data_IF_138645376665
#
_entry.id   IF_138645376665
#
_cell.length_a   1.000
_cell.length_b   1.000
_cell.length_c   1.000
_cell.angle_alpha   90.00
_cell.angle_beta   90.00
_cell.angle_gamma   90.00
#
_symmetry.space_group_name_H-M   'P 1'
#
loop_
_entity.id
_entity.type
_entity.pdbx_description
1 polymer ?
#
# COMPACT_ATOMS: atom_id res chain seq x y z
N UNK A 1 4.70 -11.25 9.52
CA UNK A 1 3.24 -10.68 9.70
C UNK A 1 3.56 -8.65 9.19
N UNK A 2 3.09 -8.60 8.85
CA UNK A 2 2.78 -6.95 8.64
C UNK A 2 1.99 -6.23 9.67
N UNK A 3 1.61 -5.77 10.46
CA UNK A 3 1.08 -4.78 11.20
C UNK A 3 0.74 -3.80 10.67
N UNK A 4 -0.12 -2.79 11.23
CA UNK A 4 -0.73 -1.83 11.34
C UNK A 4 0.11 -0.86 11.60
N UNK A 5 0.83 0.30 11.54
CA UNK A 5 2.43 0.98 11.34
C UNK A 5 3.47 0.35 10.82
N UNK A 6 4.05 1.28 9.82
CA UNK A 6 5.37 0.92 9.54
C UNK A 6 5.10 -0.37 8.74
N UNK A 7 4.86 -0.01 7.57
CA UNK A 7 5.40 -0.93 6.28
C UNK A 7 6.68 -0.63 5.76
N UNK A 8 7.75 -2.14 6.09
CA UNK A 8 8.59 -2.24 6.12
C UNK A 8 8.86 -2.48 4.36
N UNK A 9 9.30 -2.23 3.07
CA UNK A 9 9.37 -2.34 2.07
C UNK A 9 11.09 -2.52 1.59
N UNK A 10 11.76 -3.58 1.09
CA UNK A 10 13.16 -2.96 0.73
C UNK A 10 14.01 -2.51 1.92
N UNK A 11 13.33 -2.68 2.76
CA UNK A 11 14.76 -2.04 4.04
C UNK A 11 14.38 -0.30 4.54
N UNK A 12 13.29 0.15 3.42
CA UNK A 12 12.50 1.54 3.77
C UNK A 12 11.30 1.46 4.05
N UNK A 13 10.91 2.73 5.46
CA UNK A 13 9.80 2.87 5.85
C UNK A 13 8.80 3.79 5.33
N UNK A 14 7.63 3.17 5.24
CA UNK A 14 6.87 4.18 4.21
C UNK A 14 5.87 4.08 5.43
N UNK A 15 5.20 5.92 5.35
CA UNK A 15 3.57 6.32 5.58
C UNK A 15 2.67 5.12 5.06
N UNK A 16 1.73 5.05 5.80
CA UNK A 16 0.76 3.72 5.21
C UNK A 16 -0.67 4.75 5.72
N UNK A 17 -1.68 4.38 4.43
CA UNK A 17 -2.53 4.90 4.23
C UNK A 17 -3.56 4.06 4.00
N UNK A 18 -4.71 4.09 4.95
CA UNK A 18 -5.91 2.34 4.46
C UNK A 18 -7.04 3.78 3.75
N UNK A 19 -7.97 3.58 3.50
CA UNK A 19 -8.80 3.80 2.37
C UNK A 19 -9.93 3.06 2.16
N UNK A 20 -11.31 3.31 3.25
CA UNK A 20 -12.37 2.51 2.75
C UNK A 20 -13.59 3.66 1.91
N UNK A 21 -13.64 2.81 0.60
CA UNK A 21 -14.57 3.94 -0.28
C UNK A 21 -16.03 3.18 0.03
N UNK A 22 -16.93 3.49 0.39
CA UNK A 22 -18.57 3.13 0.05
C UNK A 22 -19.31 3.43 -0.86
N UNK A 23 -19.48 2.59 -1.84
CA UNK A 23 -20.65 2.56 -3.21
C UNK A 23 -21.61 1.64 -2.80
N UNK A 24 -23.18 2.45 -3.29
CA UNK A 24 -24.09 2.04 -3.08
C UNK A 24 -24.48 0.51 -3.35
N UNK A 25 -23.74 0.21 -3.85
CA UNK A 25 -24.11 -1.67 -3.88
C UNK A 25 -22.57 -2.15 -3.32
N UNK A 26 -21.38 -1.65 -3.48
CA UNK A 26 -19.94 -2.31 -3.08
C UNK A 26 -19.08 -1.27 -2.09
N UNK A 27 -17.78 -1.93 -1.81
CA UNK A 27 -16.64 -0.89 -1.27
C UNK A 27 -15.74 -1.31 -2.13
N UNK A 28 -15.04 -0.04 -1.83
CA UNK A 28 -13.52 -0.22 -2.53
C UNK A 28 -12.48 0.06 -1.37
N UNK A 29 -11.54 -1.70 -0.89
CA UNK A 29 -10.48 -1.25 -0.22
C UNK A 29 -9.42 -0.64 -0.58
N UNK A 30 -8.65 0.30 -0.28
CA UNK A 30 -7.33 0.96 -1.00
C UNK A 30 -6.49 1.08 0.19
N UNK A 31 -5.10 0.54 -0.22
CA UNK A 31 -3.84 0.76 0.88
C UNK A 31 -2.92 1.96 -0.25
N UNK A 32 -2.32 3.02 0.08
CA UNK A 32 -1.38 3.27 -0.30
C UNK A 32 -0.26 3.45 0.25
N UNK A 33 1.02 3.15 -0.23
CA UNK A 33 1.99 3.59 0.73
C UNK A 33 3.05 4.43 0.22
N UNK A 34 3.75 5.56 0.98
CA UNK A 34 4.60 6.51 0.68
C UNK A 34 5.73 6.81 1.31
N UNK A 35 7.01 6.88 0.21
CA UNK A 35 8.04 6.53 1.07
C UNK A 35 9.01 8.12 0.41
N UNK A 36 9.86 9.04 1.06
CA UNK A 36 10.46 9.91 0.42
C UNK A 36 11.99 9.75 0.28
N UNK A 37 12.85 9.53 -0.14
CA UNK A 37 14.10 9.88 -0.52
C UNK A 37 14.94 11.07 -1.00
N UNK A 38 15.21 12.07 -0.26
CA UNK A 38 15.78 13.47 -0.45
C UNK A 38 14.14 14.05 -0.59
N UNK A 39 14.48 14.81 -1.85
CA UNK A 39 13.20 15.02 -2.77
C UNK A 39 12.00 14.25 -3.63
N UNK A 40 12.90 12.98 -3.81
CA UNK A 40 11.93 11.98 -5.10
C UNK A 40 10.75 11.37 -3.62
N UNK A 41 9.65 11.61 -4.39
CA UNK A 41 8.53 11.15 -3.54
C UNK A 41 8.08 9.80 -4.10
N UNK A 42 7.91 8.44 -3.86
CA UNK A 42 7.74 6.93 -4.53
C UNK A 42 6.32 6.89 -3.61
N UNK A 43 4.89 6.44 -4.15
CA UNK A 43 3.92 6.16 -4.24
C UNK A 43 3.55 4.47 -4.58
N UNK A 44 2.72 3.63 -3.90
CA UNK A 44 2.66 2.36 -4.33
C UNK A 44 0.98 2.58 -3.71
N UNK A 45 -0.06 2.08 -4.34
CA UNK A 45 -1.20 2.02 -4.34
C UNK A 45 -1.58 0.81 -4.85
N UNK A 46 -2.85 0.26 -4.30
CA UNK A 46 -2.82 -1.08 -4.28
C UNK A 46 -4.85 -1.16 -3.79
N UNK A 47 -5.79 -1.63 -4.87
CA UNK A 47 -7.03 -1.47 -4.35
C UNK A 47 -7.87 -2.62 -5.19
N UNK A 48 -9.00 -2.82 -4.33
CA UNK A 48 -10.31 -4.26 -4.50
C UNK A 48 -11.43 -3.31 -4.87
N UNK A 49 -12.24 -3.75 -5.46
CA UNK A 49 -13.58 -3.78 -5.44
C UNK A 49 -13.81 -4.67 -4.78
N UNK A 50 -15.45 -4.78 -3.58
CA UNK A 50 -15.75 -5.94 -3.15
C UNK A 50 -17.76 -5.00 -2.19
N UNK A 51 -18.00 -6.49 -2.38
CA UNK A 51 -19.41 -6.26 -1.69
C UNK A 51 -18.82 -6.04 -0.34
N UNK A 52 -17.83 -6.86 0.47
CA UNK A 52 -17.31 -6.79 2.07
C UNK A 52 -15.71 -7.16 2.08
N UNK A 53 -15.54 -6.09 2.84
CA UNK A 53 -14.02 -6.14 3.33
C UNK A 53 -14.04 -7.00 4.48
N UNK A 54 -12.94 -7.82 4.37
CA UNK A 54 -12.47 -8.85 5.09
C UNK A 54 -11.20 -8.70 5.31
N UNK A 55 -10.11 -9.85 6.54
CA UNK A 55 -8.91 -9.97 6.35
C UNK A 55 -7.67 -10.28 5.61
N UNK A 56 -8.45 -11.09 4.80
CA UNK A 56 -7.78 -11.87 3.61
C UNK A 56 -7.37 -10.62 2.49
N UNK A 57 -8.69 -9.53 2.38
CA UNK A 57 -8.58 -8.62 1.40
C UNK A 57 -7.22 -7.93 1.83
N UNK A 58 -6.93 -7.29 3.10
CA UNK A 58 -6.18 -6.58 3.59
C UNK A 58 -4.97 -7.62 3.43
N UNK A 59 -4.84 -8.29 4.09
CA UNK A 59 -3.78 -9.42 3.74
C UNK A 59 -2.97 -9.42 2.51
N UNK A 60 -3.78 -9.82 1.58
CA UNK A 60 -3.21 -9.84 0.14
C UNK A 60 -3.33 -8.66 -0.44
N UNK A 61 -3.47 -7.37 0.11
CA UNK A 61 -2.68 -6.11 -0.56
C UNK A 61 -1.44 -5.91 -0.11
N UNK A 62 -1.45 -6.12 1.47
CA UNK A 62 -0.35 -6.31 2.04
C UNK A 62 0.61 -6.63 1.20
N UNK A 63 0.53 -7.74 0.88
CA UNK A 63 1.52 -9.14 0.69
C UNK A 63 1.80 -8.72 -1.35
N UNK A 64 0.87 -8.21 -1.49
CA UNK A 64 1.22 -7.38 -2.93
C UNK A 64 2.23 -6.80 -2.72
N UNK A 65 2.26 -5.27 -2.05
CA UNK A 65 3.16 -4.39 -1.52
C UNK A 65 4.83 -5.17 -1.33
N UNK A 66 4.34 -6.22 -0.52
CA UNK A 66 6.04 -6.70 -0.30
C UNK A 66 6.77 -7.58 -1.54
N UNK A 67 6.20 -7.52 -2.74
CA UNK A 67 6.86 -8.03 -3.59
C UNK A 67 7.50 -6.81 -4.75
N UNK A 68 7.16 -5.27 -4.34
CA UNK A 68 7.84 -4.26 -4.75
C UNK A 68 8.98 -4.30 -4.23
N UNK A 69 9.97 -3.94 -5.61
CA UNK A 69 11.53 -3.60 -5.03
C UNK A 69 11.97 -1.50 -5.52
N UNK A 70 12.61 -1.22 -4.68
CA UNK A 70 13.10 0.31 -5.49
C UNK A 70 14.17 0.38 -5.28
N UNK A 71 14.36 0.04 -7.14
CA UNK A 71 15.92 0.59 -7.13
C UNK A 71 15.74 2.00 -7.41
N UNK A 72 16.70 2.59 -6.63
CA UNK A 72 16.51 4.04 -5.82
C UNK A 72 16.62 5.11 -7.33
N UNK A 73 16.33 6.18 -7.11
CA UNK A 73 15.94 7.08 -8.21
C UNK A 73 17.16 6.78 -9.21
N UNK A 74 16.80 7.36 -10.49
CA UNK A 74 17.90 7.03 -11.77
C UNK A 74 18.62 7.74 -11.43
N UNK A 75 19.92 7.73 -11.82
CA UNK A 75 21.15 8.41 -12.04
C UNK A 75 20.79 9.36 -12.93
N UNK A 76 21.00 11.05 -12.73
CA UNK A 76 20.42 12.02 -13.53
C UNK A 76 21.98 12.60 -13.26
#
# INVERSE_FOLDING_TARGET
>A
MLNKGDQIIDGKEFADLEIIIGLPDKKVYSRTLFYFEGTVGYLLDASRSTHKINDNIKSDILSFFSTFKIDGPPNF
#
